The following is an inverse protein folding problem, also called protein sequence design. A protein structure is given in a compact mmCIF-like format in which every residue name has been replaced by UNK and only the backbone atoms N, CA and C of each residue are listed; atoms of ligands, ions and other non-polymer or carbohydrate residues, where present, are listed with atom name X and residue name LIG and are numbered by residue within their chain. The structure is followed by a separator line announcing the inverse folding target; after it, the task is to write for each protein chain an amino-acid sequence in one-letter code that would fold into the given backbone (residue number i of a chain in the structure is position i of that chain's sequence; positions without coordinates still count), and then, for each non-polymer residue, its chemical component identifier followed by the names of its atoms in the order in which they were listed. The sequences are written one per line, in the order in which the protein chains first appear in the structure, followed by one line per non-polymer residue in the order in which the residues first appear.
data_IF_208106157740
#
_entry.id   IF_208106157740
#
_cell.length_a   1.000
_cell.length_b   1.000
_cell.length_c   1.000
_cell.angle_alpha   90.00
_cell.angle_beta   90.00
_cell.angle_gamma   90.00
#
_symmetry.space_group_name_H-M   'P 1'
#
loop_
_entity.id
_entity.type
_entity.pdbx_description
1 polymer ?
#
# COMPACT_ATOMS: atom_id res chain seq x y z
N UNK A 1 -1.93 5.95 11.93
CA UNK A 1 -1.15 5.80 10.34
C UNK A 1 -2.04 6.00 9.28
N UNK A 2 -1.98 5.53 8.18
CA UNK A 2 -2.63 6.12 6.56
C UNK A 2 -2.13 5.12 6.15
N UNK A 3 -3.34 4.37 5.30
CA UNK A 3 -2.85 3.73 4.04
C UNK A 3 -2.28 4.65 2.88
N UNK A 4 -1.64 4.57 1.83
CA UNK A 4 -1.45 4.47 0.79
C UNK A 4 -1.55 3.66 -0.82
N UNK A 5 -2.27 4.36 -1.34
CA UNK A 5 -2.90 3.52 -2.56
C UNK A 5 -2.12 3.83 -3.96
N UNK A 6 -2.26 3.08 -4.75
CA UNK A 6 -1.52 3.62 -6.01
C UNK A 6 -2.07 2.55 -7.39
N UNK A 7 -2.87 3.38 -8.09
CA UNK A 7 -3.70 2.49 -9.08
C UNK A 7 -2.84 2.82 -10.40
N UNK A 8 -3.65 1.56 -11.20
CA UNK A 8 -2.85 1.48 -12.72
C UNK A 8 -3.99 1.91 -13.78
N UNK A 9 -5.06 2.22 -13.77
CA UNK A 9 -6.09 2.53 -14.50
C UNK A 9 -7.19 3.52 -13.90
N UNK A 10 -7.51 4.19 -14.57
CA UNK A 10 -8.45 5.51 -13.97
C UNK A 10 -10.71 5.21 -14.21
N UNK A 11 -10.19 3.65 -15.00
CA UNK A 11 -11.63 3.47 -15.38
C UNK A 11 -12.74 2.52 -14.94
N UNK A 12 -12.21 1.47 -13.78
CA UNK A 12 -13.21 0.62 -13.61
C UNK A 12 -13.66 0.40 -11.97
N UNK A 13 -14.00 1.57 -11.40
CA UNK A 13 -14.11 1.60 -9.95
C UNK A 13 -15.84 1.52 -9.61
N UNK A 14 -15.95 0.15 -9.68
CA UNK A 14 -17.59 -0.94 -9.83
C UNK A 14 -18.26 -0.34 -8.13
N UNK A 15 -19.23 -0.30 -7.91
CA UNK A 15 -20.17 0.26 -7.12
C UNK A 15 -19.74 -0.81 -6.10
N UNK A 16 -19.22 -0.24 -4.39
CA UNK A 16 -18.52 -1.10 -3.64
C UNK A 16 -20.09 -1.37 -2.62
N UNK A 17 -20.11 -2.61 -3.04
CA UNK A 17 -21.11 -3.32 -2.35
C UNK A 17 -22.99 -3.41 -2.17
N UNK A 18 -23.21 -2.76 -3.31
CA UNK A 18 -24.41 -2.35 -2.99
C UNK A 18 -25.22 -0.52 -2.61
N UNK A 19 -23.69 -0.16 -2.17
CA UNK A 19 -24.11 1.18 -1.55
C UNK A 19 -24.03 2.81 -2.52
N UNK A 20 -24.16 2.25 -3.90
CA UNK A 20 -24.20 3.74 -4.92
C UNK A 20 -22.83 4.45 -4.73
N UNK A 21 -21.68 3.75 -3.79
CA UNK A 21 -20.40 4.46 -4.05
C UNK A 21 -19.24 3.87 -4.32
N UNK A 22 -18.14 4.17 -5.15
CA UNK A 22 -17.41 3.83 -6.23
C UNK A 22 -16.15 3.18 -5.49
N UNK A 23 -15.24 2.64 -5.26
CA UNK A 23 -13.70 2.60 -5.03
C UNK A 23 -13.01 3.57 -4.76
N UNK A 24 -13.27 4.16 -5.66
CA UNK A 24 -12.49 5.57 -5.32
C UNK A 24 -13.03 6.52 -4.11
N UNK A 25 -14.27 6.65 -3.92
CA UNK A 25 -14.80 8.07 -2.80
C UNK A 25 -14.05 7.15 -1.12
N UNK A 26 -13.45 5.86 -1.23
CA UNK A 26 -12.99 6.07 0.00
C UNK A 26 -11.68 6.49 0.32
N UNK A 27 -11.31 6.96 -1.28
CA UNK A 27 -9.53 7.54 -0.87
C UNK A 27 -9.49 8.47 -0.77
N UNK A 28 -8.78 9.32 0.17
CA UNK A 28 -8.73 10.83 0.07
C UNK A 28 -7.61 11.35 -0.50
N UNK A 29 -6.76 10.40 -1.73
CA UNK A 29 -5.46 11.35 -2.29
C UNK A 29 -5.65 9.75 -3.47
N UNK A 30 -5.25 9.89 -4.32
CA UNK A 30 -5.25 9.31 -5.61
C UNK A 30 -3.80 9.84 -6.10
N UNK A 31 -3.30 9.03 -6.38
CA UNK A 31 -1.67 9.31 -7.22
C UNK A 31 -1.46 8.26 -7.78
N UNK A 32 -1.25 8.67 -9.40
CA UNK A 32 -0.53 8.12 -10.50
C UNK A 32 0.81 8.32 -10.88
N UNK A 33 1.86 7.35 -11.16
CA UNK A 33 2.94 7.26 -11.78
C UNK A 33 3.20 7.59 -12.90
N UNK A 34 2.08 8.08 -13.80
CA UNK A 34 2.81 7.88 -14.91
C UNK A 34 2.87 9.36 -15.52
N UNK A 35 2.83 10.55 -14.12
CA UNK A 35 3.56 11.73 -14.44
C UNK A 35 4.73 11.62 -13.72
N UNK A 36 5.52 10.63 -13.75
CA UNK A 36 6.63 10.79 -12.70
C UNK A 36 7.77 9.97 -13.65
N UNK A 37 8.64 10.78 -13.00
CA UNK A 37 10.11 10.37 -13.89
C UNK A 37 10.87 9.33 -13.52
N UNK A 38 10.77 9.10 -12.66
CA UNK A 38 11.48 7.51 -11.79
C UNK A 38 10.54 6.14 -11.63
N UNK A 39 10.49 5.27 -12.09
CA UNK A 39 9.29 4.41 -11.53
C UNK A 39 9.86 4.29 -9.96
N UNK A 40 9.04 3.15 -9.29
CA UNK A 40 9.63 2.31 -8.44
C UNK A 40 11.11 1.05 -8.64
N UNK A 41 12.59 0.97 -7.74
CA UNK A 41 12.08 1.52 -6.37
C UNK A 41 12.30 3.24 -5.93
N UNK A 42 11.91 3.90 -7.03
CA UNK A 42 11.84 5.67 -6.66
C UNK A 42 11.14 5.42 -5.59
N UNK A 43 11.10 6.27 -4.60
CA UNK A 43 9.96 6.58 -3.64
C UNK A 43 9.10 7.40 -3.89
N UNK A 44 9.60 8.22 -5.19
CA UNK A 44 8.52 9.62 -5.12
C UNK A 44 7.19 9.46 -5.05
N UNK A 45 6.51 8.56 -5.72
CA UNK A 45 5.23 8.18 -5.78
C UNK A 45 4.59 8.02 -4.37
N UNK A 46 5.35 7.45 -3.20
CA UNK A 46 4.47 7.43 -2.04
C UNK A 46 4.72 8.15 -1.24
N UNK A 47 5.65 9.32 -1.95
CA UNK A 47 5.66 10.55 -0.59
C UNK A 47 5.37 11.54 -1.16
N UNK A 48 4.71 11.65 -2.83
CA UNK A 48 3.71 12.53 -3.17
C UNK A 48 2.52 11.64 -2.28
N UNK A 49 1.70 10.69 -2.44
CA UNK A 49 0.85 10.24 -1.84
C UNK A 49 0.83 10.80 -0.25
N UNK A 50 1.93 10.96 0.89
CA UNK A 50 2.22 11.50 1.69
C UNK A 50 1.89 12.51 1.97
N UNK A 51 2.75 13.55 0.95
CA UNK A 51 2.25 14.63 1.09
C UNK A 51 0.80 15.03 1.03
N UNK A 52 -0.13 15.00 -0.24
CA UNK A 52 -1.78 14.79 -0.41
C UNK A 52 -2.78 14.61 0.11
N UNK A 53 -1.79 13.53 1.56
CA UNK A 53 -2.49 12.76 2.86
C UNK A 53 -2.29 14.14 3.66
N UNK A 54 -1.36 14.85 3.74
CA UNK A 54 -0.85 15.79 4.83
C UNK A 54 -0.43 14.85 5.99
N UNK A 55 0.24 13.92 5.89
CA UNK A 55 1.02 13.07 6.80
C UNK A 55 2.50 12.05 6.44
N UNK A 56 3.20 12.39 8.04
CA UNK A 56 4.35 12.16 7.98
C UNK A 56 5.14 10.26 7.38
N UNK A 57 5.89 10.09 6.46
CA UNK A 57 6.24 9.02 5.56
C UNK A 57 6.45 8.59 6.47
N UNK A 58 7.03 8.26 7.88
CA UNK A 58 7.24 7.29 8.85
C UNK A 58 5.83 6.93 9.71
N UNK A 59 4.53 8.20 9.15
CA UNK A 59 2.73 7.48 9.54
C UNK A 59 2.78 6.77 8.32
N UNK A 60 3.08 6.36 7.40
CA UNK A 60 2.36 5.66 6.42
C UNK A 60 2.35 4.31 6.54
N UNK A 61 2.05 3.23 6.40
CA UNK A 61 1.83 2.05 5.54
C UNK A 61 2.15 1.52 4.08
N UNK A 62 2.65 1.24 3.32
CA UNK A 62 2.26 0.83 1.87
C UNK A 62 1.74 -0.67 1.50
N UNK A 63 1.27 -1.04 0.85
CA UNK A 63 0.42 -2.61 0.39
C UNK A 63 1.18 -2.79 -0.93
N UNK A 64 1.79 -3.81 -0.95
CA UNK A 64 2.76 -3.74 -2.63
C UNK A 64 2.85 -5.33 -2.53
N UNK A 65 2.86 -6.07 -3.97
CA UNK A 65 2.68 -6.96 -4.71
C UNK A 65 4.12 -7.54 -5.48
N UNK A 66 5.05 -6.16 -5.31
CA UNK A 66 6.12 -6.50 -6.16
C UNK A 66 7.58 -5.98 -5.18
N UNK A 67 8.48 -6.70 -5.09
CA UNK A 67 9.69 -6.19 -5.08
C UNK A 67 10.00 -4.77 -4.62
N UNK A 68 10.50 -4.30 -5.88
CA UNK A 68 10.64 -3.16 -6.24
C UNK A 68 9.70 -1.98 -5.52
N UNK A 69 8.05 -2.23 -5.36
CA UNK A 69 7.11 -1.73 -4.65
C UNK A 69 7.63 -1.32 -3.38
N UNK A 70 7.81 -2.60 -2.47
CA UNK A 70 8.33 -2.82 -0.89
C UNK A 70 9.83 -1.63 -0.92
N UNK A 71 10.25 -2.19 -2.07
CA UNK A 71 11.93 -1.51 -1.87
C UNK A 71 11.55 0.62 -2.07
N UNK A 72 10.85 0.91 -2.58
CA UNK A 72 9.96 2.15 -2.86
C UNK A 72 9.53 2.47 -1.45
N UNK A 73 9.00 1.28 -0.42
CA UNK A 73 7.80 2.13 0.26
C UNK A 73 8.87 2.39 1.58
N UNK A 74 10.25 1.37 1.77
CA UNK A 74 11.59 1.74 2.35
C UNK A 74 12.42 3.22 1.86
N UNK A 75 12.47 2.81 1.11
CA UNK A 75 13.30 4.00 0.59
C UNK A 75 12.34 5.63 1.04
N UNK A 76 11.18 5.79 0.84
CA UNK A 76 10.87 6.39 1.40
C UNK A 76 10.52 6.55 3.05
N UNK A 77 11.38 5.58 3.69
CA UNK A 77 11.31 5.78 5.25
C UNK A 77 9.27 5.11 5.74
N UNK A 78 8.74 4.29 4.93
CA UNK A 78 7.21 4.12 5.45
C UNK A 78 7.49 2.44 5.55
N UNK A 79 6.58 1.99 6.39
CA UNK A 79 6.46 0.55 6.38
C UNK A 79 5.87 0.23 5.61
N UNK A 80 6.23 -1.29 5.20
CA UNK A 80 5.84 -1.89 4.03
C UNK A 80 4.84 -3.43 4.59
N UNK A 81 3.60 -3.66 3.79
CA UNK A 81 2.98 -4.64 3.70
C UNK A 81 3.32 -5.38 2.44
N UNK A 82 3.77 -6.31 2.26
CA UNK A 82 3.77 -7.65 1.12
C UNK A 82 2.39 -8.38 1.22
N UNK A 83 2.06 -8.46 -0.27
CA UNK A 83 0.98 -9.20 -0.57
C UNK A 83 1.49 -10.36 -1.17
N UNK A 84 1.91 -11.67 -0.93
CA UNK A 84 2.53 -12.50 -1.66
C UNK A 84 1.51 -13.89 -2.30
N UNK A 85 0.90 -13.29 -4.00
CA UNK A 85 0.43 -13.49 -4.21
C UNK A 85 0.57 -15.33 -5.01
N UNK A 86 1.93 -14.95 -5.35
CA UNK A 86 2.37 -15.81 -6.47
C UNK A 86 3.81 -16.96 -5.80
N UNK A 87 3.44 -17.22 -4.75
CA UNK A 87 4.03 -17.80 -4.09
C UNK A 87 5.64 -17.30 -3.66
N UNK A 88 5.98 -15.65 -3.58
CA UNK A 88 6.65 -14.64 -3.60
C UNK A 88 7.36 -14.26 -2.51
N UNK A 89 6.60 -14.68 -1.08
CA UNK A 89 7.19 -14.23 -0.11
C UNK A 89 8.29 -13.85 0.45
N UNK A 90 9.37 -14.59 0.20
CA UNK A 90 10.52 -14.81 1.05
C UNK A 90 11.31 -14.00 -0.22
N UNK A 91 10.78 -13.09 -1.78
CA UNK A 91 11.47 -12.24 -2.26
C UNK A 91 11.01 -11.18 -1.55
N UNK A 92 9.57 -10.79 -1.02
CA UNK A 92 8.87 -9.82 -0.17
C UNK A 92 9.54 -9.20 0.61
N UNK A 93 10.15 -10.44 1.75
CA UNK A 93 10.71 -10.34 2.98
C UNK A 93 11.70 -9.75 2.64
N UNK A 94 12.71 -10.69 1.42
CA UNK A 94 14.21 -9.93 1.38
C UNK A 94 14.29 -8.65 0.76
N UNK A 95 13.34 -7.80 -0.01
CA UNK A 95 13.02 -6.41 -0.07
C UNK A 95 13.01 -5.40 0.74
N UNK A 96 12.68 -6.24 2.09
CA UNK A 96 12.10 -5.27 3.26
C UNK A 96 10.32 -5.14 3.76
N UNK A 97 10.02 -5.96 3.17
CA UNK A 97 8.44 -6.05 3.71
C UNK A 97 8.43 -6.24 4.93
N UNK A 98 7.82 -5.13 5.96
CA UNK A 98 7.80 -5.42 7.80
C UNK A 98 6.62 -6.54 7.99
N UNK A 99 5.39 -6.92 7.06
CA UNK A 99 4.62 -8.42 7.43
C UNK A 99 4.71 -8.11 5.75
N UNK A 100 4.29 -10.04 5.26
CA UNK A 100 4.09 -10.39 4.08
C UNK A 100 2.98 -11.63 4.66
N UNK A 101 1.53 -11.68 3.83
CA UNK A 101 0.64 -11.89 3.44
C UNK A 101 0.19 -13.27 2.41
N UNK A 102 -0.46 -13.83 2.49
CA UNK A 102 -0.98 -14.55 1.35
C UNK A 102 -2.34 -13.74 0.93
N UNK A 103 -3.07 -13.09 1.59
CA UNK A 103 -4.72 -12.37 1.22
C UNK A 103 -4.46 -11.35 2.76
N UNK A 104 -5.46 -10.40 2.01
CA UNK A 104 -5.46 -9.01 2.85
C UNK A 104 -6.70 -9.30 4.12
N UNK A 105 -7.30 -10.73 3.79
CA UNK A 105 -7.89 -11.09 4.98
C UNK A 105 -7.04 -11.56 6.30
N UNK A 106 -5.72 -11.66 5.71
CA UNK A 106 -4.95 -12.17 6.94
C UNK A 106 -4.33 -11.09 7.64
N UNK A 107 -4.64 -9.78 7.26
CA UNK A 107 -4.64 -9.05 8.71
C UNK A 107 -4.98 -8.53 9.47
N UNK A 108 -4.73 -8.38 10.90
CA UNK A 108 -5.54 -8.11 11.60
C UNK A 108 -5.31 -6.31 11.91
N UNK A 109 -6.88 -6.16 11.71
CA UNK A 109 -7.33 -4.99 11.30
C UNK A 109 -7.42 -4.15 12.30
N UNK A 110 -7.54 -4.50 13.97
CA UNK A 110 -7.54 -3.59 14.86
C UNK A 110 -6.12 -3.23 14.79
N UNK A 111 -5.37 -4.03 14.37
CA UNK A 111 -3.55 -3.44 14.98
C UNK A 111 -3.58 -2.92 13.82
N UNK A 112 -3.69 -2.85 12.68
CA UNK A 112 -3.97 -1.68 10.83
C UNK A 112 -4.43 -0.58 11.96
N UNK A 113 -5.74 -0.40 12.46
CA UNK A 113 -6.01 0.66 13.01
C UNK A 113 -5.40 1.45 13.59
N UNK A 114 -4.85 0.96 14.42
CA UNK A 114 -3.95 1.02 15.80
C UNK A 114 -2.15 1.47 15.22
N UNK A 115 -2.36 1.06 13.52
CA UNK A 115 -0.83 1.31 13.39
C UNK A 115 0.33 0.49 13.49
N UNK A 116 -0.37 -0.76 13.74
CA UNK A 116 0.82 -1.80 13.15
C UNK A 116 0.16 -2.60 12.51
N UNK A 117 1.42 -3.03 12.10
CA UNK A 117 1.36 -4.42 11.15
C UNK A 117 1.47 -6.15 12.10
N UNK A 118 0.06 -6.68 11.60
CA UNK A 118 0.01 -8.00 12.58
C UNK A 118 -0.75 -9.06 11.60
N UNK A 119 -0.36 -9.92 11.81
CA UNK A 119 -1.28 -10.82 10.90
C UNK A 119 -2.58 -11.77 11.93
N UNK A 120 -3.43 -11.88 11.38
CA UNK A 120 -4.82 -12.07 12.24
C UNK A 120 -4.20 -13.26 12.63
N UNK A 121 -4.77 -13.62 14.02
CA UNK A 121 -4.74 -14.39 14.81
C UNK A 121 -5.73 -15.49 14.81
N UNK A 122 -5.67 -16.78 13.98
CA UNK A 122 -6.73 -18.35 14.12
C UNK A 122 -7.29 -18.24 15.55
#
# INVERSE_FOLDING_TARGET
MRLVFEERRRDDAGDLAGRGGNLLDIFKANVNGRDLRQGKPNPEIFLLAATELHVEPARCFVVEDASAGIEAARAGGMAALGVARLGDADVLKAAGADLVVTSLDDVAIDDLAAGRLRCRRT
#
